data_IF_403029501896
#
_entry.id   IF_403029501896
#
_cell.length_a   1.000
_cell.length_b   1.000
_cell.length_c   1.000
_cell.angle_alpha   90.00
_cell.angle_beta   90.00
_cell.angle_gamma   90.00
#
_symmetry.space_group_name_H-M   'P 1'
#
loop_
_entity.id
_entity.type
_entity.pdbx_description
1 polymer ?
#
# COMPACT_ATOMS: atom_id res chain seq x y z
N UNK A 1 51.65 -9.45 59.43
CA UNK A 1 51.33 -8.84 58.25
C UNK A 1 51.12 -7.59 57.95
N UNK A 2 51.81 -6.65 58.50
CA UNK A 2 51.33 -5.49 58.65
C UNK A 2 52.41 -4.10 58.08
N UNK A 3 53.92 -5.02 57.40
CA UNK A 3 54.90 -3.90 57.08
C UNK A 3 54.62 -4.48 55.45
N UNK A 4 54.44 -5.11 54.43
CA UNK A 4 53.89 -5.29 53.13
C UNK A 4 53.52 -4.69 52.46
N UNK A 5 52.40 -4.35 53.19
CA UNK A 5 50.84 -3.14 52.64
C UNK A 5 51.33 -1.88 52.89
N UNK A 6 52.68 -1.05 53.26
CA UNK A 6 52.68 -0.03 52.87
C UNK A 6 53.79 0.45 52.21
N UNK A 7 54.44 -0.83 51.31
CA UNK A 7 55.53 -0.51 50.36
C UNK A 7 54.78 -0.71 49.08
N UNK A 8 53.65 -0.91 48.89
CA UNK A 8 52.96 -0.87 47.28
C UNK A 8 52.07 -0.01 47.45
N UNK A 9 52.20 0.57 48.68
CA UNK A 9 51.17 2.04 48.41
C UNK A 9 51.92 3.17 48.27
N UNK A 10 53.36 3.17 48.16
CA UNK A 10 53.98 4.31 47.94
C UNK A 10 55.11 4.40 46.64
N UNK A 11 54.50 3.03 46.27
CA UNK A 11 54.90 2.82 44.55
C UNK A 11 53.61 3.37 43.76
N UNK A 12 52.12 3.36 44.49
CA UNK A 12 51.50 3.38 43.39
C UNK A 12 51.41 5.45 43.57
N UNK A 13 51.99 5.64 44.64
CA UNK A 13 52.26 7.50 44.41
C UNK A 13 52.71 8.01 43.54
N UNK A 14 53.91 7.24 43.21
CA UNK A 14 55.19 7.75 43.03
C UNK A 14 54.88 7.72 41.17
N UNK A 15 54.19 7.02 40.64
CA UNK A 15 53.80 6.99 39.48
C UNK A 15 52.54 7.49 39.04
N UNK A 16 52.00 8.36 39.72
CA UNK A 16 50.70 9.57 39.67
C UNK A 16 51.01 10.96 38.38
N UNK A 17 52.38 11.40 38.25
CA UNK A 17 52.83 12.12 37.50
C UNK A 17 53.08 11.74 36.22
N UNK A 18 52.66 10.92 35.99
CA UNK A 18 52.63 10.59 34.75
C UNK A 18 50.92 9.88 33.73
N UNK A 19 50.12 10.89 34.56
CA UNK A 19 48.56 10.11 34.53
C UNK A 19 48.31 11.55 33.78
N UNK A 20 49.01 12.45 33.15
CA UNK A 20 48.67 13.72 32.42
C UNK A 20 49.11 13.60 30.89
N UNK A 21 49.38 12.47 30.57
CA UNK A 21 49.28 12.30 28.85
C UNK A 21 47.72 12.90 28.59
N UNK A 22 47.73 13.97 28.33
CA UNK A 22 46.52 14.24 27.10
C UNK A 22 46.01 13.47 26.29
N UNK A 23 44.88 13.05 26.52
CA UNK A 23 44.49 12.33 25.18
C UNK A 23 44.35 12.98 23.89
N UNK A 24 45.62 12.90 23.47
CA UNK A 24 45.92 13.65 22.32
C UNK A 24 44.74 13.25 20.91
N UNK A 25 43.45 14.24 20.60
CA UNK A 25 42.97 13.92 19.66
C UNK A 25 43.67 13.74 18.26
N UNK A 26 43.23 12.31 18.12
CA UNK A 26 44.01 11.42 16.94
C UNK A 26 43.92 12.67 15.76
N UNK A 27 43.30 13.44 15.91
CA UNK A 27 43.53 14.28 14.14
C UNK A 27 43.66 15.54 14.84
N UNK A 28 44.06 16.20 13.76
CA UNK A 28 44.87 17.61 14.01
C UNK A 28 43.74 18.96 13.34
N UNK A 29 43.39 19.20 14.03
CA UNK A 29 42.24 20.90 14.53
C UNK A 29 42.84 21.95 13.39
N UNK A 30 43.43 21.86 12.98
CA UNK A 30 43.43 23.71 11.94
C UNK A 30 42.47 24.65 12.00
N UNK A 31 41.76 25.02 12.95
CA UNK A 31 40.59 25.34 13.64
C UNK A 31 40.95 26.71 14.42
N UNK A 32 40.33 27.86 14.02
CA UNK A 32 40.37 28.84 15.25
C UNK A 32 38.59 29.00 15.45
N UNK A 33 38.72 28.99 16.73
CA UNK A 33 37.41 28.87 17.33
C UNK A 33 36.59 27.74 16.71
N UNK A 34 37.07 26.69 16.09
CA UNK A 34 36.39 25.22 15.34
C UNK A 34 36.00 25.75 13.80
N UNK A 35 36.43 26.74 13.43
CA UNK A 35 36.45 27.82 11.90
C UNK A 35 37.71 27.03 11.23
N UNK A 36 37.57 26.58 10.24
CA UNK A 36 38.75 25.90 9.55
C UNK A 36 38.89 24.57 9.33
N UNK A 37 39.50 23.97 9.24
CA UNK A 37 40.37 22.19 8.58
C UNK A 37 40.13 21.50 9.94
N UNK A 38 39.22 20.27 9.90
CA UNK A 38 39.87 19.29 10.75
C UNK A 38 40.56 17.96 9.77
N UNK A 39 41.54 17.62 10.12
CA UNK A 39 41.87 16.12 9.75
C UNK A 39 42.17 15.30 11.02
N UNK A 40 41.02 14.26 10.32
CA UNK A 40 41.09 13.46 11.37
C UNK A 40 40.08 12.96 12.29
N UNK A 41 39.81 12.51 13.28
CA UNK A 41 38.92 12.20 14.36
C UNK A 41 39.29 13.84 15.07
N UNK A 42 38.77 14.67 14.78
CA UNK A 42 37.81 16.39 15.21
C UNK A 42 37.07 16.44 15.62
N UNK A 43 36.69 16.07 17.25
CA UNK A 43 35.15 16.20 17.60
C UNK A 43 34.02 17.26 16.95
N UNK A 44 34.55 18.42 16.41
CA UNK A 44 34.02 19.95 16.27
C UNK A 44 34.55 20.49 14.94
N UNK A 45 34.14 20.93 14.27
CA UNK A 45 34.03 21.34 13.10
C UNK A 45 33.18 22.37 11.90
N UNK A 46 34.07 23.94 12.16
CA UNK A 46 32.89 24.38 11.49
C UNK A 46 33.39 25.11 9.87
N UNK A 47 33.52 23.96 8.83
CA UNK A 47 34.34 24.10 7.80
C UNK A 47 34.36 22.77 7.21
N UNK A 48 35.50 22.58 6.59
CA UNK A 48 36.06 21.44 6.58
C UNK A 48 37.10 20.14 7.26
N UNK A 49 35.86 18.86 7.57
CA UNK A 49 36.78 18.03 8.11
C UNK A 49 37.17 16.79 7.28
N UNK A 50 38.41 16.17 7.15
CA UNK A 50 38.51 15.43 6.28
C UNK A 50 38.88 14.25 7.36
N UNK A 51 38.02 13.18 7.47
CA UNK A 51 38.44 12.15 8.11
C UNK A 51 38.95 10.64 7.30
N UNK A 52 39.66 9.44 7.71
CA UNK A 52 39.74 8.20 7.35
C UNK A 52 38.48 7.05 7.81
N UNK A 53 38.44 7.20 9.09
CA UNK A 53 37.39 6.52 9.48
C UNK A 53 36.19 7.08 10.85
N UNK A 54 35.20 7.38 10.74
CA UNK A 54 34.26 7.64 11.20
C UNK A 54 34.18 6.50 12.31
N UNK A 55 34.59 6.76 13.92
CA UNK A 55 35.06 6.42 14.88
C UNK A 55 34.85 7.01 16.26
N UNK A 56 34.09 8.18 16.14
CA UNK A 56 34.13 8.64 17.31
C UNK A 56 32.60 9.93 17.35
N UNK A 57 32.39 10.37 18.39
CA UNK A 57 31.25 11.16 18.26
C UNK A 57 31.93 12.87 17.64
N UNK A 58 30.76 13.30 16.82
CA UNK A 58 31.50 14.41 15.79
C UNK A 58 30.56 15.42 15.84
N UNK A 59 30.55 16.56 15.42
CA UNK A 59 29.97 17.61 15.05
C UNK A 59 30.25 18.69 14.04
N UNK A 60 29.69 18.74 12.51
CA UNK A 60 30.39 18.92 11.14
C UNK A 60 29.34 20.23 10.93
N UNK A 61 29.71 21.72 11.02
CA UNK A 61 28.96 22.51 9.70
C UNK A 61 29.73 22.83 8.89
N UNK A 62 28.98 22.09 7.48
CA UNK A 62 30.20 22.62 6.65
C UNK A 62 30.34 21.26 6.04
N UNK A 63 31.42 20.98 5.34
CA UNK A 63 31.79 19.84 4.49
C UNK A 63 32.28 18.35 5.67
N UNK A 64 32.08 17.82 5.58
CA UNK A 64 32.38 16.36 6.18
C UNK A 64 32.96 15.39 5.24
N UNK A 65 34.29 14.68 5.11
CA UNK A 65 34.76 13.69 3.89
C UNK A 65 35.19 12.48 4.45
N UNK A 66 34.44 11.48 4.23
CA UNK A 66 35.13 10.35 5.16
C UNK A 66 35.69 9.05 4.04
N UNK A 67 36.83 8.64 4.15
CA UNK A 67 38.05 7.97 3.23
C UNK A 67 38.06 6.40 3.36
N UNK A 68 36.62 5.88 4.36
CA UNK A 68 36.40 4.88 4.47
C UNK A 68 35.20 4.62 5.53
N UNK A 69 34.54 3.42 5.03
CA UNK A 69 33.29 2.84 5.82
C UNK A 69 33.40 3.64 7.23
N UNK A 70 32.45 3.90 7.92
CA UNK A 70 32.31 4.40 9.10
C UNK A 70 31.78 3.20 10.07
N UNK A 71 32.44 2.91 11.33
CA UNK A 71 31.89 2.22 12.04
C UNK A 71 30.68 1.63 12.21
N UNK A 72 30.43 0.36 12.84
CA UNK A 72 28.65 0.13 13.41
C UNK A 72 28.11 1.05 13.73
N UNK A 73 28.34 1.75 14.40
CA UNK A 73 27.68 3.12 15.13
C UNK A 73 27.74 4.11 14.54
N UNK A 74 26.75 4.61 13.71
CA UNK A 74 27.12 6.00 12.91
C UNK A 74 26.48 7.01 14.18
N UNK A 75 27.82 7.55 14.76
CA UNK A 75 27.92 8.70 15.26
C UNK A 75 27.80 10.22 14.59
N UNK A 76 27.97 11.02 15.58
CA UNK A 76 28.23 12.08 14.84
C UNK A 76 26.89 12.97 14.31
N UNK A 77 27.33 14.32 13.93
CA UNK A 77 25.86 15.17 13.28
C UNK A 77 26.99 16.00 11.93
N UNK A 78 26.17 15.96 11.03
CA UNK A 78 26.60 16.83 9.70
C UNK A 78 25.54 17.64 9.47
N UNK A 79 25.95 19.25 9.12
CA UNK A 79 24.78 20.07 8.58
C UNK A 79 25.67 20.78 7.62
N UNK A 80 24.79 20.08 6.08
CA UNK A 80 26.54 20.45 5.13
C UNK A 80 26.12 19.51 4.30
N UNK A 81 27.53 19.28 3.75
CA UNK A 81 27.74 17.92 2.46
C UNK A 81 28.87 17.06 3.49
N UNK A 82 27.80 16.01 3.08
CA UNK A 82 28.73 14.36 3.79
C UNK A 82 29.11 13.60 2.18
N UNK A 83 30.81 13.32 2.09
CA UNK A 83 31.18 12.60 1.44
C UNK A 83 32.04 11.54 1.76
N UNK A 84 31.59 10.61 1.39
CA UNK A 84 31.72 8.92 1.42
C UNK A 84 32.43 8.19 0.26
N UNK A 85 34.18 7.54 0.23
CA UNK A 85 34.57 7.11 -0.46
C UNK A 85 35.05 6.18 0.70
N UNK A 86 34.45 4.64 0.52
CA UNK A 86 33.30 3.87 -0.43
C UNK A 86 32.08 4.66 0.36
N UNK A 87 31.78 4.87 1.52
CA UNK A 87 30.56 5.76 1.65
C UNK A 87 30.91 6.39 3.21
N UNK A 88 29.14 7.12 3.43
CA UNK A 88 29.72 8.37 4.30
C UNK A 88 28.34 7.61 5.39
N UNK A 89 28.14 8.05 6.93
CA UNK A 89 27.59 8.35 7.66
C UNK A 89 27.69 8.82 8.62
N UNK A 90 26.83 9.50 9.22
CA UNK A 90 26.00 9.56 10.52
C UNK A 90 25.30 9.75 11.28
N UNK A 91 25.03 10.12 12.70
CA UNK A 91 23.65 9.73 13.07
C UNK A 91 22.46 10.49 12.79
N UNK A 92 23.31 12.39 12.01
CA UNK A 92 21.85 13.05 11.54
C UNK A 92 22.84 13.45 10.64
N UNK A 93 22.01 13.57 9.36
CA UNK A 93 22.41 13.90 7.94
C UNK A 93 21.72 15.39 7.47
N UNK A 94 21.69 16.38 7.82
CA UNK A 94 21.26 17.74 7.10
C UNK A 94 21.71 18.36 6.03
N UNK A 95 20.84 17.98 4.73
CA UNK A 95 22.09 19.20 3.60
C UNK A 95 21.88 18.11 2.30
N UNK A 96 23.32 17.72 2.02
CA UNK A 96 23.64 16.68 0.60
C UNK A 96 24.52 15.84 1.22
N UNK A 97 24.03 14.45 0.98
CA UNK A 97 24.50 13.36 1.33
C UNK A 97 24.65 12.32 0.23
N UNK A 98 26.48 11.91 -0.46
CA UNK A 98 26.93 11.04 -1.11
C UNK A 98 27.83 9.92 -0.81
N UNK A 99 27.71 9.09 -1.26
CA UNK A 99 28.33 8.04 -1.21
C UNK A 99 28.77 7.08 -2.30
N UNK A 100 30.00 6.66 -2.89
CA UNK A 100 30.43 5.73 -3.96
C UNK A 100 29.14 3.83 -3.49
N UNK A 101 29.30 3.60 -2.41
CA UNK A 101 28.82 2.59 -2.32
C UNK A 101 27.65 3.04 -1.58
N UNK A 102 27.08 3.64 -0.45
CA UNK A 102 26.20 4.31 -0.26
C UNK A 102 26.06 5.61 1.15
N UNK A 103 25.00 5.74 1.37
CA UNK A 103 24.55 6.67 2.51
C UNK A 103 24.19 6.09 3.43
N UNK A 104 24.26 6.06 4.84
CA UNK A 104 23.89 5.34 6.32
C UNK A 104 23.71 6.86 6.85
N UNK A 105 22.43 6.64 7.72
CA UNK A 105 22.48 7.44 9.19
C UNK A 105 21.52 7.09 10.51
N UNK A 106 21.91 6.78 11.37
CA UNK A 106 21.62 6.13 12.55
C UNK A 106 19.72 6.61 12.55
N UNK A 107 20.01 8.21 12.93
CA UNK A 107 18.42 8.48 13.17
C UNK A 107 18.18 8.54 11.79
N UNK A 108 18.50 9.97 11.05
CA UNK A 108 18.01 10.73 9.36
C UNK A 108 19.04 10.95 8.90
N UNK A 109 17.81 11.58 7.77
CA UNK A 109 18.36 11.93 6.46
C UNK A 109 17.82 13.04 6.03
N UNK A 110 18.07 14.49 6.22
CA UNK A 110 16.76 15.38 5.50
C UNK A 110 17.88 16.49 4.65
N UNK A 111 17.56 16.09 3.49
CA UNK A 111 17.77 16.70 2.06
C UNK A 111 17.82 15.85 0.78
N UNK A 112 19.38 16.05 0.20
CA UNK A 112 19.53 15.38 -1.00
C UNK A 112 20.62 14.51 -0.56
N UNK A 113 20.26 12.72 -0.87
CA UNK A 113 20.81 11.61 -0.66
C UNK A 113 21.57 10.93 -2.57
N UNK A 114 22.22 10.75 -2.19
CA UNK A 114 22.64 9.51 -3.51
C UNK A 114 23.83 8.92 -3.10
N UNK A 115 23.52 7.70 -3.48
CA UNK A 115 24.21 6.30 -2.57
C UNK A 115 24.16 5.24 -3.99
N UNK A 116 25.43 5.04 -3.85
CA UNK A 116 25.64 3.70 -5.28
C UNK A 116 24.91 2.67 -5.46
N UNK A 117 25.19 2.01 -4.11
CA UNK A 117 24.23 1.05 -3.74
C UNK A 117 22.96 1.11 -2.95
N UNK A 118 23.45 2.23 -2.03
CA UNK A 118 22.01 2.50 -1.73
C UNK A 118 21.56 3.97 -0.33
N UNK A 119 20.93 3.89 -0.02
CA UNK A 119 20.66 5.25 1.21
C UNK A 119 19.48 4.81 2.19
N UNK A 120 20.31 4.26 3.85
CA UNK A 120 19.96 3.73 4.58
C UNK A 120 19.53 4.89 5.80
N UNK A 121 18.20 4.67 6.60
CA UNK A 121 18.25 5.94 8.05
C UNK A 121 17.44 4.51 9.07
N UNK A 122 18.11 4.53 10.03
CA UNK A 122 17.42 3.66 10.55
C UNK A 122 15.83 4.34 11.55
N UNK A 123 15.67 5.89 11.08
CA UNK A 123 15.11 6.37 11.67
C UNK A 123 13.98 7.13 10.21
N UNK A 124 14.06 8.42 10.12
CA UNK A 124 13.76 8.98 8.85
C UNK A 124 14.59 9.62 7.46
N UNK A 125 13.69 9.19 6.56
CA UNK A 125 14.45 9.91 5.16
C UNK A 125 13.49 10.72 4.45
N UNK A 126 13.95 12.61 4.83
CA UNK A 126 13.28 13.35 3.84
C UNK A 126 14.02 13.82 3.02
N UNK A 127 13.24 14.37 1.71
CA UNK A 127 13.58 15.03 0.89
C UNK A 127 13.70 14.23 -0.79
N UNK A 128 14.86 13.87 -1.57
CA UNK A 128 15.58 13.73 -2.47
C UNK A 128 16.65 12.19 -2.51
N UNK A 129 15.92 10.68 -2.51
CA UNK A 129 16.82 10.01 -2.15
C UNK A 129 17.03 8.86 -3.31
N UNK A 130 17.74 9.06 -3.94
CA UNK A 130 18.23 8.04 -4.84
C UNK A 130 19.39 6.89 -4.40
N UNK A 131 18.98 5.89 -4.64
CA UNK A 131 20.21 4.49 -4.17
C UNK A 131 19.74 3.45 -5.51
N UNK A 132 21.39 3.09 -5.76
CA UNK A 132 21.32 1.98 -6.86
C UNK A 132 20.78 0.92 -6.83
N UNK A 133 20.70 0.09 -5.57
CA UNK A 133 19.82 -1.16 -5.09
C UNK A 133 18.19 -0.77 -4.13
N UNK A 134 18.52 0.33 -3.36
CA UNK A 134 17.24 0.31 -2.50
C UNK A 134 17.64 2.41 -2.09
N UNK A 135 16.46 2.40 -1.51
CA UNK A 135 16.57 3.84 -0.48
C UNK A 135 15.13 2.78 0.73
N UNK A 136 15.65 3.54 1.97
CA UNK A 136 15.14 2.03 3.07
C UNK A 136 15.14 3.10 4.24
N UNK A 137 13.98 3.01 5.45
CA UNK A 137 14.10 3.81 6.75
C UNK A 137 13.21 2.87 7.16
N UNK A 138 13.76 2.90 8.74
CA UNK A 138 13.29 2.01 9.68
C UNK A 138 11.85 2.63 10.28
N UNK A 139 11.83 3.93 9.84
CA UNK A 139 10.30 4.67 10.28
C UNK A 139 9.46 5.18 9.15
N UNK A 140 10.42 6.29 8.96
CA UNK A 140 9.53 7.15 7.29
C UNK A 140 10.26 7.69 5.84
N UNK A 141 9.96 7.36 5.02
CA UNK A 141 9.93 8.13 4.08
C UNK A 141 8.91 9.02 3.51
N UNK A 142 9.67 10.16 3.22
CA UNK A 142 8.92 12.02 3.09
C UNK A 142 9.29 12.42 1.60
N UNK A 143 9.03 12.52 0.47
CA UNK A 143 9.50 13.26 -0.30
C UNK A 143 9.63 12.53 -2.01
N UNK A 144 10.59 12.28 -2.51
CA UNK A 144 10.96 11.59 -3.66
C UNK A 144 12.08 10.94 -3.13
N UNK A 145 11.40 9.19 -3.50
CA UNK A 145 12.32 7.87 -3.45
C UNK A 145 12.74 7.03 -4.93
N UNK A 146 14.03 6.76 -5.14
CA UNK A 146 13.78 6.24 -6.53
C UNK A 146 15.11 4.56 -5.87
N UNK A 147 14.75 3.71 -5.80
CA UNK A 147 15.58 2.54 -5.55
C UNK A 147 15.69 1.83 -6.95
N UNK A 148 17.05 1.12 -7.52
CA UNK A 148 17.02 0.29 -8.15
C UNK A 148 16.15 -1.01 -8.07
N UNK A 149 16.60 -1.34 -6.89
CA UNK A 149 15.52 -3.00 -6.50
C UNK A 149 13.73 -2.16 -5.80
N UNK A 150 14.35 -1.27 -4.70
CA UNK A 150 13.14 -0.94 -4.35
C UNK A 150 13.11 0.19 -3.23
N UNK A 151 12.02 0.42 -2.65
CA UNK A 151 11.88 1.32 -1.84
C UNK A 151 11.41 0.91 -0.70
N UNK A 152 11.57 1.05 0.35
CA UNK A 152 11.08 0.43 2.12
C UNK A 152 10.88 1.33 3.23
N UNK A 153 9.39 1.49 3.69
CA UNK A 153 9.95 2.00 5.37
C UNK A 153 8.85 0.89 5.93
N UNK A 154 9.78 1.04 7.54
CA UNK A 154 9.04 0.53 8.36
C UNK A 154 7.66 0.54 9.09
N UNK A 155 7.75 2.43 9.14
CA UNK A 155 6.75 2.78 9.45
C UNK A 155 5.50 3.54 8.04
N UNK A 156 5.74 4.60 7.69
CA UNK A 156 4.70 5.22 6.46
C UNK A 156 6.39 5.69 5.23
N UNK A 157 5.46 5.76 4.14
CA UNK A 157 5.95 6.37 2.67
C UNK A 157 4.83 7.62 2.13
N UNK A 158 5.34 8.81 2.31
CA UNK A 158 4.70 9.76 1.68
C UNK A 158 5.69 10.76 0.35
N UNK A 159 4.82 10.74 -0.25
CA UNK A 159 5.33 11.64 -1.67
C UNK A 159 5.58 10.71 -2.87
N UNK A 160 6.59 10.37 -3.47
CA UNK A 160 7.27 9.84 -5.07
C UNK A 160 7.88 8.58 -4.06
N UNK A 161 7.83 7.41 -4.58
CA UNK A 161 8.33 6.35 -4.11
C UNK A 161 8.63 5.08 -6.01
N UNK A 162 9.36 4.92 -6.44
CA UNK A 162 9.92 4.26 -7.19
C UNK A 162 10.81 3.42 -6.88
N UNK A 163 10.68 2.05 -7.30
CA UNK A 163 11.16 0.87 -6.89
C UNK A 163 10.72 0.31 -7.63
N UNK A 164 12.70 -0.98 -8.36
CA UNK A 164 12.54 -1.63 -9.91
C UNK A 164 11.34 -3.10 -9.22
N UNK A 165 11.87 -3.49 -8.22
CA UNK A 165 10.93 -4.52 -7.66
C UNK A 165 9.40 -4.22 -7.02
N UNK A 166 9.67 -2.93 -6.19
CA UNK A 166 8.40 -3.00 -5.39
C UNK A 166 8.57 -1.08 -4.25
N UNK A 167 7.57 -1.08 -3.95
CA UNK A 167 7.36 0.04 -3.28
C UNK A 167 6.66 -0.33 -2.00
N UNK A 168 7.15 -0.18 -0.89
CA UNK A 168 6.89 -1.35 0.61
C UNK A 168 6.69 -0.03 1.60
N UNK A 169 5.64 -0.22 2.60
CA UNK A 169 5.35 0.14 3.94
C UNK A 169 4.64 -0.53 4.79
N UNK A 170 5.35 -0.81 5.96
CA UNK A 170 4.50 -1.64 7.33
C UNK A 170 3.60 -0.56 7.55
N UNK A 171 3.29 0.94 7.62
CA UNK A 171 2.43 1.37 8.02
C UNK A 171 1.47 2.11 6.66
N UNK A 172 1.86 3.16 6.01
CA UNK A 172 0.81 3.81 5.12
C UNK A 172 1.76 3.92 4.06
N UNK A 173 1.20 3.80 3.03
CA UNK A 173 1.98 4.57 1.32
C UNK A 173 0.91 5.52 1.03
N UNK A 174 0.96 6.78 0.64
CA UNK A 174 0.46 8.04 0.53
C UNK A 174 1.18 8.99 -0.36
N UNK A 175 0.63 9.14 -1.82
CA UNK A 175 1.28 9.63 -3.44
C UNK A 175 1.15 8.39 -4.68
N UNK A 176 2.44 8.54 -4.65
CA UNK A 176 2.49 8.28 -5.67
C UNK A 176 3.77 6.72 -5.78
N UNK A 177 2.98 6.02 -6.06
CA UNK A 177 3.59 4.50 -5.86
C UNK A 177 4.42 3.64 -6.86
N UNK A 178 5.44 3.54 -7.24
CA UNK A 178 5.15 2.46 -8.48
C UNK A 178 6.09 1.65 -7.83
N UNK A 179 5.94 0.11 -8.77
CA UNK A 179 6.83 -1.24 -8.29
C UNK A 179 6.26 -2.18 -9.17
N UNK A 180 7.68 -2.80 -10.01
CA UNK A 180 7.82 -3.65 -11.08
C UNK A 180 6.79 -4.85 -10.75
N UNK A 181 7.06 -5.21 -9.19
CA UNK A 181 6.34 -6.58 -8.58
C UNK A 181 5.06 -5.73 -7.97
N UNK A 182 4.96 -4.95 -7.39
CA UNK A 182 3.32 -4.47 -6.55
C UNK A 182 4.47 -2.72 -5.53
N UNK A 183 3.36 -2.80 -5.02
CA UNK A 183 2.80 -1.59 -4.12
C UNK A 183 2.14 -2.49 -2.86
N UNK A 184 2.78 -2.34 -1.75
CA UNK A 184 2.62 -2.62 -0.32
C UNK A 184 2.32 -1.64 0.65
N UNK A 185 0.98 -1.55 1.56
CA UNK A 185 1.44 -1.18 3.00
C UNK A 185 0.54 -2.17 3.77
N UNK A 186 1.28 -2.22 4.64
CA UNK A 186 0.49 -3.08 6.20
C UNK A 186 -0.82 -2.69 6.41
N UNK A 187 -0.53 -1.23 6.82
CA UNK A 187 -2.37 -0.54 7.03
C UNK A 187 -2.90 -0.16 5.69
N UNK A 188 -3.29 1.50 5.83
CA UNK A 188 -3.73 1.91 4.41
C UNK A 188 -3.04 2.38 3.22
N UNK A 189 -3.32 2.19 2.04
CA UNK A 189 -2.82 2.75 0.78
C UNK A 189 -3.30 3.89 -0.17
N UNK A 190 -3.27 5.18 -0.30
CA UNK A 190 -3.85 6.55 -0.83
C UNK A 190 -3.02 7.01 -2.39
N UNK A 191 -3.45 6.87 -3.14
CA UNK A 191 -3.18 8.03 -4.08
C UNK A 191 -3.59 7.23 -5.82
N UNK A 192 -2.33 7.52 -6.23
CA UNK A 192 -1.48 6.81 -7.28
C UNK A 192 -0.72 5.68 -6.76
N UNK A 193 -1.09 4.37 -7.45
CA UNK A 193 -0.33 2.92 -7.15
C UNK A 193 -0.50 2.00 -8.18
N UNK A 194 0.36 1.43 -8.71
CA UNK A 194 1.09 0.79 -9.48
C UNK A 194 1.87 -0.03 -9.47
N UNK A 195 1.58 -1.75 -9.37
CA UNK A 195 2.05 -2.76 -8.99
C UNK A 195 2.14 -3.87 -10.29
N UNK A 196 3.25 -3.95 -11.19
CA UNK A 196 3.29 -4.71 -12.54
C UNK A 196 2.34 -6.57 -11.81
N UNK A 197 2.83 -6.62 -10.83
CA UNK A 197 2.10 -7.42 -9.71
C UNK A 197 0.72 -7.59 -9.31
N UNK A 198 0.82 -6.81 -8.52
CA UNK A 198 -0.42 -6.12 -7.75
C UNK A 198 -0.18 -5.17 -6.93
N UNK A 199 -1.39 -4.45 -6.25
CA UNK A 199 -1.37 -3.37 -5.15
C UNK A 199 -1.82 -4.00 -4.06
N UNK A 200 -1.52 -4.42 -2.80
CA UNK A 200 -2.25 -4.85 -1.48
C UNK A 200 -2.06 -3.77 -0.02
N UNK A 201 -3.32 -3.72 0.15
CA UNK A 201 -3.54 -3.13 1.11
C UNK A 201 -4.12 -3.55 2.85
N UNK A 202 -3.22 -3.86 3.73
CA UNK A 202 -4.16 -4.65 5.07
C UNK A 202 -5.48 -3.81 5.72
N UNK A 203 -5.37 -2.64 5.25
CA UNK A 203 -6.72 -2.12 5.58
C UNK A 203 -7.62 -1.74 4.29
N UNK A 204 -7.33 -0.30 3.79
CA UNK A 204 -8.44 0.58 2.82
C UNK A 204 -7.52 0.88 2.00
N UNK A 205 -8.08 0.82 0.34
CA UNK A 205 -7.20 1.49 -0.78
C UNK A 205 -8.03 2.46 -0.93
N UNK A 206 -7.10 3.44 -1.32
CA UNK A 206 -7.64 4.68 -1.70
C UNK A 206 -7.10 5.32 -2.75
N UNK A 207 -8.12 5.70 -3.96
CA UNK A 207 -7.62 6.95 -5.37
C UNK A 207 -7.18 5.84 -6.57
N UNK A 208 -6.28 5.31 -7.33
CA UNK A 208 -6.20 4.98 -8.51
C UNK A 208 -4.87 3.74 -8.16
N UNK A 209 -5.86 2.40 -8.43
CA UNK A 209 -4.60 1.28 -8.28
C UNK A 209 -4.82 0.38 -9.52
N UNK A 210 -4.34 0.31 -9.67
CA UNK A 210 -3.53 -0.67 -11.04
C UNK A 210 -2.47 -1.42 -10.61
N UNK A 211 -2.77 -3.18 -10.57
CA UNK A 211 -2.04 -4.45 -10.37
C UNK A 211 -2.30 -5.41 -11.67
N UNK A 212 -1.34 -5.42 -11.75
CA UNK A 212 -1.59 -6.87 -13.32
C UNK A 212 -1.82 -7.88 -12.91
N UNK A 213 -1.68 -8.60 -11.85
CA UNK A 213 -2.46 -9.73 -11.52
C UNK A 213 -3.63 -9.33 -10.40
N UNK A 214 -3.71 -8.23 -9.60
CA UNK A 214 -4.54 -7.89 -9.06
C UNK A 214 -4.63 -6.68 -7.82
N UNK A 215 -5.65 -5.91 -7.26
CA UNK A 215 -5.89 -4.82 -6.36
C UNK A 215 -6.62 -5.71 -5.23
N UNK A 216 -6.20 -5.42 -4.19
CA UNK A 216 -6.51 -6.31 -2.82
C UNK A 216 -6.22 -5.01 -1.84
N UNK A 217 -7.40 -5.07 -0.77
CA UNK A 217 -7.32 -4.44 0.26
C UNK A 217 -8.36 -5.25 1.60
N UNK A 218 -7.84 -5.30 2.85
CA UNK A 218 -8.61 -6.06 3.54
C UNK A 218 -9.95 -5.22 4.26
N UNK A 219 -9.80 -4.18 4.08
CA UNK A 219 -10.82 -3.22 4.70
C UNK A 219 -11.84 -2.87 2.96
N UNK A 220 -11.58 -1.53 3.27
CA UNK A 220 -12.47 -1.30 2.03
C UNK A 220 -11.66 -0.60 0.72
N UNK A 221 -12.10 -0.34 -0.48
CA UNK A 221 -11.67 0.04 -1.55
C UNK A 221 -12.27 1.14 -2.43
N UNK A 222 -12.21 2.50 -1.98
CA UNK A 222 -12.87 3.92 -2.65
C UNK A 222 -11.72 4.00 -3.91
N UNK A 223 -12.34 4.28 -4.79
CA UNK A 223 -11.89 4.94 -6.38
C UNK A 223 -11.88 3.89 -7.50
N UNK A 224 -11.01 4.12 -8.24
CA UNK A 224 -10.63 3.20 -9.25
C UNK A 224 -9.38 2.40 -9.01
N UNK A 225 -10.11 0.92 -9.16
CA UNK A 225 -9.06 -0.27 -9.02
C UNK A 225 -9.30 -1.15 -10.49
N UNK A 226 -7.95 -1.44 -11.16
CA UNK A 226 -7.78 -2.42 -12.05
C UNK A 226 -7.26 -3.58 -11.80
N UNK A 227 -8.05 -4.69 -11.91
CA UNK A 227 -6.51 -5.74 -11.58
C UNK A 227 -6.63 -6.65 -13.30
N UNK A 228 -5.90 -7.22 -13.40
CA UNK A 228 -5.54 -7.77 -14.74
C UNK A 228 -6.57 -9.17 -14.32
N UNK A 229 -6.19 -10.00 -13.51
CA UNK A 229 -7.08 -11.14 -13.10
C UNK A 229 -8.01 -10.91 -12.37
N UNK A 230 -8.05 -10.29 -10.89
CA UNK A 230 -9.06 -9.73 -9.89
C UNK A 230 -9.04 -8.38 -9.08
N UNK A 231 -10.42 -8.07 -8.58
CA UNK A 231 -10.09 -6.83 -7.34
C UNK A 231 -10.95 -7.53 -6.30
N UNK A 232 -10.05 -7.58 -5.30
CA UNK A 232 -10.53 -8.42 -3.62
C UNK A 232 -10.77 -6.98 -2.76
N UNK A 233 -11.76 -7.17 -2.17
CA UNK A 233 -12.04 -6.44 -0.96
C UNK A 233 -12.85 -7.25 0.34
N UNK A 234 -12.29 -6.90 1.45
CA UNK A 234 -12.83 -7.52 2.25
C UNK A 234 -14.20 -6.80 3.17
N UNK A 235 -14.39 -5.85 3.07
CA UNK A 235 -15.36 -4.88 3.50
C UNK A 235 -16.38 -4.42 1.92
N UNK A 236 -16.13 -2.68 1.69
CA UNK A 236 -17.09 -2.13 0.83
C UNK A 236 -15.90 -2.30 -0.24
N UNK A 237 -16.04 -1.69 -1.87
CA UNK A 237 -15.98 -1.65 -2.90
C UNK A 237 -16.75 -0.10 -3.17
N UNK A 238 -16.47 1.06 -3.47
CA UNK A 238 -16.80 1.94 -4.21
C UNK A 238 -16.01 2.45 -4.54
N UNK A 239 -17.04 2.81 -6.39
CA UNK A 239 -16.40 3.79 -7.46
C UNK A 239 -16.11 2.58 -8.46
N UNK A 240 -15.11 2.76 -9.68
CA UNK A 240 -14.88 2.05 -10.58
C UNK A 240 -14.17 0.80 -10.43
N UNK A 241 -14.80 -0.05 -10.65
CA UNK A 241 -13.59 -1.82 -10.39
C UNK A 241 -13.57 -2.33 -11.91
N UNK A 242 -13.03 -3.03 -12.46
CA UNK A 242 -12.31 -3.23 -13.42
C UNK A 242 -11.42 -4.92 -13.53
N UNK A 243 -12.02 -6.15 -13.30
CA UNK A 243 -11.45 -7.09 -13.56
C UNK A 243 -11.55 -8.34 -14.70
N UNK A 244 -9.89 -9.02 -15.11
CA UNK A 244 -10.51 -9.51 -16.29
C UNK A 244 -11.01 -11.09 -15.47
N UNK A 245 -10.77 -11.83 -14.68
CA UNK A 245 -11.82 -12.42 -14.05
C UNK A 245 -13.19 -11.68 -13.01
N UNK A 246 -12.19 -11.82 -12.51
CA UNK A 246 -13.86 -11.41 -11.12
C UNK A 246 -13.30 -10.08 -9.93
N UNK A 247 -14.48 -9.49 -9.58
CA UNK A 247 -14.70 -8.48 -8.90
C UNK A 247 -15.20 -9.13 -7.49
N UNK A 248 -14.84 -9.07 -6.33
CA UNK A 248 -15.97 -9.05 -4.88
C UNK A 248 -15.15 -8.38 -3.80
N UNK A 249 -16.52 -8.36 -3.01
CA UNK A 249 -16.45 -7.33 -2.16
C UNK A 249 -17.40 -8.32 -0.41
N UNK A 250 -16.78 -8.26 0.31
CA UNK A 250 -17.14 -9.22 1.63
C UNK A 250 -18.80 -8.61 2.15
N UNK A 251 -19.01 -7.14 1.63
CA UNK A 251 -19.90 -6.66 2.20
C UNK A 251 -20.96 -6.00 1.22
N UNK A 252 -20.39 -5.26 0.37
CA UNK A 252 -21.26 -4.30 -0.32
C UNK A 252 -20.04 -4.06 -1.64
N UNK A 253 -20.78 -3.35 -2.68
CA UNK A 253 -20.08 -2.90 -3.99
C UNK A 253 -20.98 -2.10 -4.44
N UNK A 254 -20.53 -0.30 -4.12
CA UNK A 254 -21.34 0.74 -4.66
C UNK A 254 -20.23 1.58 -5.70
N UNK A 255 -20.91 1.25 -7.15
CA UNK A 255 -20.54 1.52 -8.25
C UNK A 255 -20.51 1.22 -9.20
N UNK A 256 -19.59 1.28 -10.33
CA UNK A 256 -19.13 0.31 -11.46
C UNK A 256 -18.72 -0.59 -11.41
N UNK A 257 -19.07 -1.68 -12.01
CA UNK A 257 -18.17 -2.72 -11.69
C UNK A 257 -18.16 -3.55 -12.83
N UNK A 258 -17.18 -4.08 -13.44
CA UNK A 258 -17.06 -4.75 -15.12
C UNK A 258 -15.92 -6.18 -15.06
N UNK A 259 -16.56 -7.04 -14.92
CA UNK A 259 -15.85 -8.36 -14.69
C UNK A 259 -15.86 -9.31 -15.68
N UNK A 260 -14.74 -9.97 -16.39
CA UNK A 260 -14.49 -11.18 -17.77
C UNK A 260 -16.17 -12.56 -17.31
N UNK A 261 -15.84 -12.47 -15.67
CA UNK A 261 -16.75 -13.79 -15.26
C UNK A 261 -17.42 -13.52 -14.64
N UNK A 262 -16.92 -13.37 -13.43
CA UNK A 262 -17.72 -13.16 -11.90
C UNK A 262 -18.20 -12.06 -11.42
N UNK A 263 -19.40 -11.42 -10.68
CA UNK A 263 -19.43 -10.29 -9.84
C UNK A 263 -19.60 -10.62 -8.73
N UNK A 264 -19.55 -10.42 -7.41
CA UNK A 264 -20.03 -11.15 -6.15
C UNK A 264 -19.83 -10.04 -4.88
N UNK A 265 -21.16 -10.27 -4.70
CA UNK A 265 -21.27 -9.30 -2.96
C UNK A 265 -21.39 -9.81 -1.82
N UNK A 266 -21.33 -9.95 -0.38
CA UNK A 266 -21.95 -10.31 0.73
C UNK A 266 -22.43 -9.81 1.41
N UNK A 267 -23.43 -8.74 0.42
CA UNK A 267 -24.52 -7.98 0.86
C UNK A 267 -24.94 -7.53 -0.19
N UNK A 268 -24.69 -5.98 -0.15
CA UNK A 268 -25.78 -5.24 -1.81
C UNK A 268 -24.80 -4.87 -2.60
N UNK A 269 -25.10 -5.07 -3.74
CA UNK A 269 -24.67 -4.52 -4.89
C UNK A 269 -25.38 -3.64 -5.90
N UNK A 270 -25.31 -1.97 -5.96
CA UNK A 270 -25.42 -1.10 -6.13
C UNK A 270 -25.04 -0.38 -7.26
N UNK A 271 -25.63 0.36 -8.11
CA UNK A 271 -26.11 1.05 -9.73
C UNK A 271 -25.74 0.36 -10.69
N UNK A 272 -24.05 -0.32 -11.18
CA UNK A 272 -24.05 -1.28 -12.30
C UNK A 272 -23.11 -2.22 -12.12
N UNK A 273 -23.52 -3.32 -12.41
CA UNK A 273 -22.68 -4.45 -12.82
C UNK A 273 -22.71 -5.35 -14.10
N UNK A 274 -21.73 -5.66 -14.55
CA UNK A 274 -20.95 -5.98 -16.13
C UNK A 274 -20.44 -7.69 -16.01
N UNK A 275 -21.11 -8.54 -15.77
CA UNK A 275 -20.33 -9.70 -15.73
C UNK A 275 -20.21 -11.13 -16.88
N UNK A 276 -19.45 -11.92 -17.86
CA UNK A 276 -19.26 -12.77 -18.44
C UNK A 276 -19.65 -13.90 -18.46
N UNK A 277 -20.22 -14.26 -17.27
CA UNK A 277 -20.85 -15.02 -16.67
C UNK A 277 -21.97 -15.00 -15.05
N UNK A 278 -21.86 -14.47 -14.68
CA UNK A 278 -22.82 -14.27 -13.50
C UNK A 278 -22.34 -13.13 -12.19
N UNK A 279 -23.94 -12.78 -12.08
CA UNK A 279 -23.58 -11.28 -11.31
C UNK A 279 -24.18 -12.14 -9.64
N UNK A 280 -23.40 -12.12 -8.75
CA UNK A 280 -24.44 -12.30 -7.22
C UNK A 280 -24.80 -11.91 -6.12
N UNK A 281 -25.33 -11.63 -5.43
CA UNK A 281 -25.03 -10.85 -4.03
C UNK A 281 -26.58 -10.85 -3.52
N UNK A 282 -26.56 -10.75 -2.10
CA UNK A 282 -27.98 -10.96 -1.40
C UNK A 282 -29.07 -10.07 -1.57
N UNK A 283 -28.48 -8.77 -1.90
CA UNK A 283 -29.36 -7.16 -2.54
C UNK A 283 -29.11 -6.88 -3.99
N UNK A 284 -29.35 -6.96 -4.92
CA UNK A 284 -29.19 -6.14 -5.90
C UNK A 284 -30.20 -4.83 -6.14
N UNK A 285 -29.53 -3.80 -6.20
CA UNK A 285 -30.07 -2.34 -6.20
C UNK A 285 -29.31 -1.56 -7.27
N UNK A 286 -28.82 -2.28 -8.58
CA UNK A 286 -28.45 -2.17 -9.81
C UNK A 286 -28.68 -2.51 -11.11
N UNK A 287 -28.38 -2.05 -11.85
CA UNK A 287 -28.30 -2.76 -13.38
C UNK A 287 -27.38 -3.71 -13.67
N UNK A 288 -27.52 -5.20 -13.72
CA UNK A 288 -26.97 -6.09 -13.46
C UNK A 288 -27.37 -6.90 -14.73
N UNK A 289 -26.05 -6.84 -15.83
CA UNK A 289 -25.91 -7.64 -16.94
C UNK A 289 -24.95 -8.54 -16.85
N UNK A 290 -25.46 -10.07 -17.10
CA UNK A 290 -24.53 -11.20 -17.22
C UNK A 290 -25.42 -12.32 -17.43
N UNK A 291 -25.37 -13.45 -18.23
CA UNK A 291 -25.74 -14.71 -18.24
C UNK A 291 -26.37 -15.28 -17.26
N UNK A 292 -26.09 -14.83 -16.00
CA UNK A 292 -26.92 -15.90 -14.94
C UNK A 292 -26.73 -14.51 -14.01
N UNK A 293 -28.04 -14.56 -12.85
CA UNK A 293 -28.43 -13.39 -12.10
C UNK A 293 -28.84 -14.28 -10.76
N UNK A 294 -27.82 -14.21 -9.54
CA UNK A 294 -28.88 -14.62 -8.91
C UNK A 294 -28.75 -13.57 -7.18
N UNK A 295 -30.02 -13.72 -6.84
CA UNK A 295 -30.05 -12.36 -5.61
C UNK A 295 -31.65 -13.27 -4.82
N UNK A 296 -31.51 -12.35 -3.44
CA UNK A 296 -32.31 -12.83 -2.36
C UNK A 296 -33.61 -11.70 -2.87
N UNK A 297 -33.10 -10.40 -2.94
CA UNK A 297 -34.05 -8.67 -3.40
C UNK A 297 -33.28 -8.40 -4.60
N UNK A 298 -34.03 -7.94 -5.56
CA UNK A 298 -33.86 -7.32 -6.63
C UNK A 298 -34.42 -6.29 -6.68
N UNK A 299 -34.09 -5.15 -6.57
CA UNK A 299 -34.77 -3.52 -7.41
C UNK A 299 -34.27 -3.19 -8.28
N UNK A 300 -34.25 -3.36 -9.42
CA UNK A 300 -33.89 -3.41 -10.71
C UNK A 300 -33.87 -3.46 -11.81
N UNK A 301 -33.08 -3.18 -13.24
CA UNK A 301 -32.94 -3.64 -14.22
C UNK A 301 -31.82 -5.14 -14.37
N UNK A 302 -32.74 -6.08 -14.36
CA UNK A 302 -31.67 -7.41 -15.06
C UNK A 302 -31.78 -7.54 -16.19
N UNK A 303 -30.02 -7.85 -16.96
CA UNK A 303 -30.16 -8.44 -18.28
C UNK A 303 -29.69 -10.29 -18.23
N UNK A 304 -30.44 -10.82 -18.04
CA UNK A 304 -29.79 -12.72 -17.54
C UNK A 304 -30.59 -13.07 -18.51
N UNK A 305 -29.61 -13.12 -19.70
CA UNK A 305 -30.45 -13.75 -21.36
C UNK A 305 -30.28 -15.59 -20.76
N UNK A 306 -28.82 -16.24 -19.85
CA UNK A 306 -29.27 -17.96 -19.66
C UNK A 306 -30.56 -17.93 -18.22
N UNK A 307 -30.18 -17.04 -17.06
CA UNK A 307 -30.79 -17.66 -15.93
C UNK A 307 -31.03 -16.61 -14.71
N UNK A 308 -32.60 -15.99 -14.53
CA UNK A 308 -31.99 -15.38 -13.48
C UNK A 308 -32.74 -16.47 -12.31
N UNK A 309 -32.42 -16.09 -10.91
CA UNK A 309 -32.78 -16.82 -10.05
C UNK A 309 -32.79 -15.82 -8.59
N UNK A 310 -34.42 -15.84 -8.06
CA UNK A 310 -34.66 -15.41 -6.41
C UNK A 310 -34.94 -16.18 -5.71
N UNK A 311 -34.45 -16.46 -4.61
CA UNK A 311 -34.53 -17.63 -3.86
C UNK A 311 -36.00 -17.77 -2.78
N UNK A 312 -35.73 -16.77 -2.13
CA UNK A 312 -36.92 -16.23 -1.28
C UNK A 312 -37.37 -14.85 -0.96
N UNK A 313 -36.95 -14.00 -1.45
CA UNK A 313 -37.18 -12.97 -1.17
C UNK A 313 -38.23 -12.21 -2.30
N UNK A 314 -37.40 -10.56 -2.90
CA UNK A 314 -38.14 -10.07 -3.85
C UNK A 314 -37.62 -9.70 -5.32
N UNK A 315 -38.39 -9.55 -5.95
CA UNK A 315 -38.16 -8.85 -7.12
C UNK A 315 -38.77 -7.93 -7.32
N UNK A 316 -38.59 -6.51 -7.44
CA UNK A 316 -39.23 -5.36 -7.99
C UNK A 316 -38.30 -4.56 -9.11
N UNK A 317 -38.75 -4.59 -10.21
CA UNK A 317 -38.77 -3.61 -10.92
C UNK A 317 -38.52 -4.94 -12.88
N UNK A 318 -37.42 -4.95 -13.72
CA UNK A 318 -37.52 -5.27 -15.11
C UNK A 318 -36.32 -6.46 -14.85
N UNK A 319 -37.14 -7.71 -15.65
CA UNK A 319 -36.21 -8.55 -15.53
C UNK A 319 -36.05 -9.39 -17.57
N UNK A 320 -35.09 -9.65 -18.05
CA UNK A 320 -35.59 -9.62 -19.43
C UNK A 320 -34.21 -11.64 -19.31
N UNK A 321 -34.84 -11.99 -19.08
CA UNK A 321 -34.24 -13.85 -19.14
C UNK A 321 -34.47 -15.01 -19.76
N UNK A 322 -34.06 -15.64 -20.58
CA UNK A 322 -34.63 -16.95 -20.98
C UNK A 322 -35.58 -18.06 -19.72
N UNK A 323 -35.05 -18.01 -18.49
CA UNK A 323 -35.60 -18.34 -17.72
C UNK A 323 -35.80 -17.41 -16.53
N UNK A 324 -37.05 -16.81 -15.96
CA UNK A 324 -37.28 -16.27 -14.61
C UNK A 324 -37.56 -17.39 -13.77
N UNK A 325 -37.05 -17.42 -12.40
CA UNK A 325 -37.26 -18.11 -10.98
C UNK A 325 -37.46 -17.35 -10.10
N UNK A 326 -38.64 -16.75 -9.61
CA UNK A 326 -38.91 -16.26 -8.82
C UNK A 326 -39.67 -17.05 -7.61
N UNK A 327 -38.87 -17.76 -6.69
CA UNK A 327 -39.30 -18.27 -5.32
C UNK A 327 -39.74 -17.10 -4.40
N UNK A 328 -39.49 -16.51 -4.70
CA UNK A 328 -41.07 -14.94 -3.54
C UNK A 328 -42.01 -14.21 -4.71
N UNK A 329 -41.94 -13.25 -4.27
CA UNK A 329 -42.59 -12.61 -4.67
C UNK A 329 -42.34 -11.71 -5.98
N UNK A 330 -42.64 -11.93 -7.17
CA UNK A 330 -42.68 -10.61 -8.33
C UNK A 330 -43.34 -9.42 -8.33
N UNK A 331 -42.87 -8.69 -8.57
CA UNK A 331 -43.56 -6.88 -8.48
C UNK A 331 -42.93 -6.71 -9.80
N UNK A 332 -43.29 -6.00 -10.78
CA UNK A 332 -43.02 -5.49 -12.03
C UNK A 332 -43.09 -6.42 -13.27
N UNK A 333 -41.72 -6.25 -14.08
CA UNK A 333 -42.08 -6.85 -15.58
C UNK A 333 -41.09 -7.95 -15.49
N UNK A 334 -41.54 -9.22 -15.70
CA UNK A 334 -40.74 -10.50 -16.50
C UNK A 334 -40.68 -10.54 -17.97
N UNK A 335 -39.97 -10.96 -18.52
CA UNK A 335 -39.54 -11.42 -20.13
C UNK A 335 -39.20 -12.54 -20.17
N UNK A 336 -39.11 -13.33 -20.57
CA UNK A 336 -38.72 -14.80 -20.79
C UNK A 336 -39.91 -16.09 -21.53
N UNK A 337 -38.77 -16.93 -22.08
CA UNK A 337 -39.40 -18.34 -22.43
C UNK A 337 -39.89 -18.48 -20.73
N UNK A 338 -39.74 -19.01 -20.35
CA UNK A 338 -40.10 -19.79 -18.89
C UNK A 338 -40.09 -18.52 -18.07
N UNK A 339 -41.41 -17.80 -17.17
CA UNK A 339 -41.23 -17.24 -16.29
C UNK A 339 -42.16 -17.99 -14.87
N UNK A 340 -41.76 -18.15 -13.85
CA UNK A 340 -42.39 -18.82 -12.37
C UNK A 340 -42.34 -17.76 -11.60
N UNK A 341 -43.43 -17.51 -10.56
CA UNK A 341 -43.20 -16.65 -9.44
C UNK A 341 -44.32 -17.48 -8.46
N UNK A 342 -43.61 -17.84 -6.96
CA UNK A 342 -44.48 -17.94 -6.09
C UNK A 342 -45.69 -16.90 -5.67
N UNK A 343 -45.99 -15.82 -5.89
CA UNK A 343 -46.36 -14.74 -5.75
C UNK A 343 -46.14 -13.60 -6.87
N UNK A 344 -47.04 -13.44 -7.50
CA UNK A 344 -47.21 -12.58 -8.74
C UNK A 344 -48.34 -11.62 -8.70
N UNK A 345 -47.38 -10.01 -8.33
CA UNK A 345 -47.74 -8.88 -8.22
C UNK A 345 -47.45 -7.56 -8.95
N UNK A 346 -47.61 -8.34 -10.70
CA UNK A 346 -47.05 -7.87 -12.09
C UNK A 346 -47.40 -8.69 -12.80
N UNK A 347 -46.10 -8.08 -14.06
CA UNK A 347 -46.75 -8.88 -15.70
C UNK A 347 -45.53 -9.47 -15.52
N UNK A 348 -46.61 -11.06 -16.21
CA UNK A 348 -45.35 -12.03 -17.00
C UNK A 348 -45.70 -12.15 -18.58
N UNK A 349 -44.42 -12.34 -19.55
CA UNK A 349 -44.26 -11.77 -20.72
C UNK A 349 -43.47 -12.70 -20.98
N UNK A 350 -43.68 -14.18 -21.38
CA UNK A 350 -43.48 -15.24 -22.21
C UNK A 350 -43.77 -16.44 -22.71
N UNK A 351 -43.64 -17.27 -23.12
CA UNK A 351 -44.10 -18.62 -24.07
C UNK A 351 -44.88 -19.30 -23.17
N UNK A 352 -44.24 -19.76 -21.75
CA UNK A 352 -44.98 -20.27 -20.66
C UNK A 352 -44.83 -19.31 -19.48
N UNK A 353 -45.81 -18.96 -18.49
CA UNK A 353 -46.18 -18.07 -17.45
C UNK A 353 -46.26 -18.96 -16.25
N UNK A 354 -45.87 -19.68 -15.37
CA UNK A 354 -46.43 -19.76 -14.10
C UNK A 354 -46.60 -18.59 -12.72
N UNK A 355 -47.65 -18.72 -12.12
CA UNK A 355 -48.12 -18.36 -11.08
C UNK A 355 -48.53 -19.05 -9.68
N UNK A 356 -47.71 -19.02 -8.96
CA UNK A 356 -48.27 -20.21 -8.11
C UNK A 356 -49.50 -19.60 -7.26
N UNK A 357 -49.40 -18.05 -6.76
CA UNK A 357 -50.54 -17.63 -6.16
C UNK A 357 -51.94 -17.37 -7.00
N UNK A 358 -51.95 -17.74 -8.30
CA UNK A 358 -53.38 -17.68 -9.00
C UNK A 358 -53.96 -19.22 -8.90
N UNK A 359 -55.57 -19.20 -8.60
CA UNK A 359 -56.32 -20.03 -9.04
C UNK A 359 -56.46 -20.77 -10.20
N UNK A 360 -56.47 -21.80 -9.98
CA UNK A 360 -56.93 -22.94 -10.91
C UNK A 360 -57.58 -22.46 -11.96
N UNK A 361 -57.75 -22.10 -13.24
CA UNK A 361 -56.79 -22.59 -14.43
C UNK A 361 -55.74 -21.46 -15.10
N UNK A 362 -55.49 -20.23 -14.21
CA UNK A 362 -54.63 -18.99 -14.33
C UNK A 362 -53.55 -19.38 -14.07
N UNK A 363 -52.90 -20.77 -13.50
CA UNK A 363 -51.57 -20.51 -12.60
C UNK A 363 -50.63 -21.13 -13.77
N UNK A 364 -51.18 -21.00 -14.87
CA UNK A 364 -50.08 -21.86 -15.85
C UNK A 364 -50.72 -20.95 -17.49
N UNK A 365 -50.02 -19.45 -17.52
CA UNK A 365 -51.07 -18.68 -19.01
C UNK A 365 -49.75 -18.57 -20.03
N UNK A 366 -49.99 -18.79 -21.36
CA UNK A 366 -48.93 -19.08 -22.52
C UNK A 366 -48.87 -17.36 -22.77
N UNK A 367 -48.14 -16.92 -23.41
CA UNK A 367 -47.99 -15.62 -23.68
C UNK A 367 -48.11 -14.14 -22.39
N UNK A 368 -49.01 -14.22 -22.13
CA UNK A 368 -49.07 -13.01 -20.80
C UNK A 368 -49.63 -13.63 -19.45
N UNK A 369 -49.25 -13.41 -18.41
CA UNK A 369 -49.45 -13.49 -17.07
C UNK A 369 -50.32 -12.22 -15.72
N UNK A 370 -51.05 -12.04 -15.20
CA UNK A 370 -51.11 -11.39 -14.68
C UNK A 370 -51.76 -11.95 -12.91
N UNK A 371 -51.92 -10.86 -12.14
CA UNK A 371 -52.35 -11.19 -10.86
C UNK A 371 -53.88 -11.87 -11.22
N UNK A 372 -54.17 -12.74 -10.52
CA UNK A 372 -55.85 -13.02 -11.07
C UNK A 372 -56.25 -13.59 -9.33
N UNK A 373 -56.83 -12.95 -8.73
CA UNK A 373 -57.50 -13.44 -7.44
C UNK A 373 -58.28 -14.19 -7.57
#
# INVERSE_FOLDING_TARGET
MTRARLALGALALALAPFASATAQSRGLPLTVNDVGVGIGPVPRVIGLRLNFRDDADFDVRGVNITVWTPENDLRGDVRGAAIGLPATGASRITGIAAGVFGVGADRYIDGVGVGGLGIGAGGRLRGLMVGGLGVGAGGRVTGIALGGLGVGAGGDIRGIAIGGLGAGSGGRVEGLAIGGLGVGAGQGARGILVGGAGVGSGESVSGLAIGGLGVGSGEDLHGIAIGGVGVGVGERLSGLSIAGIGVGAGEGIDGITIAGVGIGSGGTLRWFSIAGVAVGAPRIEAVAIAPVVGAESVKALIVAPAYMRIERGTMEGVSLSSFNHVKGTQRGLTIGVFNYARSLHGVQLGVLNYAKSNRAPFRLLPIINVPAR
#
